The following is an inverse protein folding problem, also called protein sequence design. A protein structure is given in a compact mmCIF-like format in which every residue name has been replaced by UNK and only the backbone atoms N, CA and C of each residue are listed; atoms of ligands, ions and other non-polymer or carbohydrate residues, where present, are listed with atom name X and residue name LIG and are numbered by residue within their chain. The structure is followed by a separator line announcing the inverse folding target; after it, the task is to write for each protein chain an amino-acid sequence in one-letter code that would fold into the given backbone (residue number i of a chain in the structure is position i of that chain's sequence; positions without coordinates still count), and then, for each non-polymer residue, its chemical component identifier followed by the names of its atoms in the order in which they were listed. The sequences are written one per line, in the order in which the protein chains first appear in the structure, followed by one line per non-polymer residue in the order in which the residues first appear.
data_IF_559045468419
#
_entry.id   IF_559045468419
#
_cell.length_a   1.000
_cell.length_b   1.000
_cell.length_c   1.000
_cell.angle_alpha   90.00
_cell.angle_beta   90.00
_cell.angle_gamma   90.00
#
_symmetry.space_group_name_H-M   'P 1'
#
loop_
_entity.id
_entity.type
_entity.pdbx_description
1 polymer ?
#
# COMPACT_ATOMS: atom_id res chain seq x y z
N UNK A 1 -85.58 -49.27 -1.15
CA UNK A 1 -86.01 -50.53 -2.20
C UNK A 1 -84.91 -51.07 -2.93
N UNK A 2 -84.18 -52.57 -3.18
CA UNK A 2 -83.89 -53.17 -4.05
C UNK A 2 -82.72 -53.06 -4.35
N UNK A 3 -81.71 -54.33 -4.10
CA UNK A 3 -80.95 -54.88 -4.69
C UNK A 3 -81.55 -55.53 -6.76
N UNK A 4 -80.86 -55.67 -7.38
CA UNK A 4 -79.75 -56.95 -7.62
C UNK A 4 -78.65 -57.31 -8.09
N UNK A 5 -77.60 -58.22 -7.36
CA UNK A 5 -76.62 -58.63 -8.29
C UNK A 5 -76.39 -59.02 -9.20
N UNK A 6 -75.69 -59.09 -9.89
CA UNK A 6 -74.73 -60.33 -10.56
C UNK A 6 -73.37 -60.47 -11.15
N UNK A 7 -72.85 -61.51 -10.31
CA UNK A 7 -72.51 -62.40 -10.89
C UNK A 7 -70.77 -61.99 -11.62
N UNK A 8 -70.04 -62.69 -11.23
CA UNK A 8 -68.87 -63.93 -11.54
C UNK A 8 -68.83 -63.93 -12.76
N UNK A 9 -67.55 -63.69 -13.46
CA UNK A 9 -66.83 -64.65 -14.23
C UNK A 9 -65.23 -64.70 -14.02
N UNK A 10 -64.72 -65.60 -13.49
CA UNK A 10 -63.51 -66.68 -13.55
C UNK A 10 -62.78 -66.72 -14.62
N UNK A 11 -61.64 -65.70 -15.33
CA UNK A 11 -60.56 -66.25 -15.74
C UNK A 11 -59.09 -66.54 -15.02
N UNK A 12 -58.60 -67.88 -14.97
CA UNK A 12 -57.50 -68.02 -14.75
C UNK A 12 -56.56 -67.96 -15.95
N UNK A 13 -55.57 -66.76 -15.78
CA UNK A 13 -55.18 -66.57 -16.94
C UNK A 13 -53.53 -66.77 -15.72
N UNK A 14 -52.68 -67.21 -16.33
CA UNK A 14 -51.02 -67.66 -16.10
C UNK A 14 -50.44 -66.08 -16.29
N UNK A 15 -49.92 -66.04 -14.69
CA UNK A 15 -48.84 -65.00 -14.99
C UNK A 15 -47.12 -65.79 -14.80
N UNK A 16 -46.67 -65.94 -15.98
CA UNK A 16 -45.53 -66.48 -16.28
C UNK A 16 -44.93 -65.00 -15.26
N UNK A 17 -43.93 -65.04 -14.12
CA UNK A 17 -43.58 -64.44 -13.15
C UNK A 17 -41.95 -64.35 -14.20
N UNK A 18 -42.13 -63.60 -15.11
CA UNK A 18 -40.00 -63.64 -15.46
C UNK A 18 -39.82 -62.52 -14.29
N UNK A 19 -38.81 -62.74 -13.34
CA UNK A 19 -38.25 -62.05 -12.79
C UNK A 19 -36.94 -61.43 -13.54
N UNK A 20 -36.76 -59.58 -14.14
CA UNK A 20 -36.08 -59.40 -14.47
C UNK A 20 -34.31 -59.58 -13.42
N UNK A 21 -33.58 -60.87 -14.21
CA UNK A 21 -32.15 -61.07 -13.67
C UNK A 21 -31.66 -59.72 -13.56
N UNK A 22 -31.47 -58.87 -12.15
CA UNK A 22 -30.96 -57.37 -12.27
C UNK A 22 -29.17 -57.94 -12.14
N UNK A 23 -28.92 -57.22 -13.16
CA UNK A 23 -27.18 -57.46 -13.80
C UNK A 23 -26.56 -56.58 -12.27
N UNK A 24 -26.00 -57.32 -12.08
CA UNK A 24 -25.14 -56.40 -10.65
C UNK A 24 -23.79 -55.63 -11.29
N UNK A 25 -23.92 -54.22 -11.86
CA UNK A 25 -22.96 -53.68 -12.15
C UNK A 25 -22.00 -53.70 -10.65
N UNK A 26 -21.07 -54.37 -11.03
CA UNK A 26 -19.94 -54.34 -10.11
C UNK A 26 -19.77 -52.99 -10.40
N UNK A 27 -19.68 -52.08 -9.26
CA UNK A 27 -18.88 -50.38 -9.17
C UNK A 27 -17.54 -50.82 -8.86
N UNK A 28 -16.33 -50.71 -9.78
CA UNK A 28 -15.25 -50.96 -10.03
C UNK A 28 -14.85 -49.50 -8.87
N UNK A 29 -14.26 -50.08 -7.67
CA UNK A 29 -13.92 -48.93 -6.69
C UNK A 29 -12.64 -48.01 -6.99
N UNK A 30 -12.60 -47.56 -6.98
CA UNK A 30 -10.82 -46.18 -7.50
C UNK A 30 -10.03 -46.96 -6.62
N UNK A 31 -9.51 -47.54 -7.02
CA UNK A 31 -7.72 -47.36 -6.53
C UNK A 31 -7.30 -46.25 -6.16
N UNK A 32 -7.66 -45.97 -4.79
CA UNK A 32 -6.70 -44.72 -4.36
C UNK A 32 -5.52 -45.05 -4.60
N UNK A 33 -4.45 -44.62 -5.40
CA UNK A 33 -3.39 -44.41 -5.61
C UNK A 33 -2.71 -43.69 -4.23
N UNK A 34 -1.97 -44.04 -3.41
CA UNK A 34 -1.37 -43.60 -2.49
C UNK A 34 0.08 -42.98 -3.03
N UNK A 35 0.05 -41.82 -2.58
CA UNK A 35 1.20 -40.80 -3.18
C UNK A 35 2.81 -41.93 -2.42
N UNK A 36 3.78 -41.37 -3.38
CA UNK A 36 5.06 -42.09 -2.81
C UNK A 36 5.52 -41.02 -2.42
N UNK A 37 6.56 -41.86 -1.68
CA UNK A 37 7.45 -40.80 -0.61
C UNK A 37 8.33 -39.62 -2.06
N UNK A 38 8.79 -40.13 -3.03
CA UNK A 38 9.49 -39.23 -4.00
C UNK A 38 8.78 -38.43 -4.28
N UNK A 39 7.27 -38.61 -3.86
CA UNK A 39 6.27 -37.58 -5.22
C UNK A 39 6.03 -36.23 -4.36
N UNK A 40 6.03 -37.03 -3.17
CA UNK A 40 6.08 -35.84 -1.73
C UNK A 40 7.39 -34.75 -1.75
N UNK A 41 8.01 -35.44 -1.70
CA UNK A 41 9.38 -34.84 -1.46
C UNK A 41 10.10 -33.63 -3.00
N UNK A 42 9.32 -34.31 -3.92
CA UNK A 42 9.66 -33.18 -5.54
C UNK A 42 8.71 -32.12 -5.22
N UNK A 43 7.23 -32.39 -4.21
CA UNK A 43 6.88 -31.70 -4.19
C UNK A 43 6.95 -30.66 -3.38
N UNK A 44 7.45 -30.77 -2.11
CA UNK A 44 7.92 -30.29 -0.71
C UNK A 44 8.98 -29.16 -1.37
N UNK A 45 10.74 -30.04 -2.68
CA UNK A 45 11.26 -29.12 -2.97
C UNK A 45 10.48 -27.73 -3.93
N UNK A 46 9.80 -27.94 -4.71
CA UNK A 46 9.17 -26.92 -6.06
C UNK A 46 8.60 -26.22 -4.53
N UNK A 47 7.65 -26.16 -3.64
CA UNK A 47 7.30 -25.27 -3.10
C UNK A 47 8.34 -24.64 -2.30
N UNK A 48 9.13 -24.93 -1.46
CA UNK A 48 10.21 -24.66 -1.09
C UNK A 48 10.87 -23.67 -2.30
N UNK A 49 11.36 -23.64 -3.31
CA UNK A 49 12.10 -23.04 -4.40
C UNK A 49 11.04 -21.70 -5.07
N UNK A 50 10.02 -22.08 -5.16
CA UNK A 50 9.14 -21.03 -4.90
C UNK A 50 8.96 -19.84 -4.11
N UNK A 51 8.95 -20.57 -3.24
CA UNK A 51 8.17 -19.90 -2.02
C UNK A 51 9.53 -19.24 -1.35
N UNK A 52 10.72 -19.63 -1.46
CA UNK A 52 11.98 -18.60 -1.44
C UNK A 52 12.30 -17.59 -2.38
N UNK A 53 11.83 -18.21 -3.61
CA UNK A 53 11.93 -16.97 -4.85
C UNK A 53 11.19 -15.43 -4.46
N UNK A 54 10.08 -15.91 -3.49
CA UNK A 54 8.71 -14.84 -3.65
C UNK A 54 9.33 -13.82 -1.96
N UNK A 55 9.92 -14.76 -1.05
CA UNK A 55 10.18 -14.26 -0.10
C UNK A 55 11.52 -12.83 -0.37
N UNK A 56 12.60 -13.36 -1.00
CA UNK A 56 13.13 -12.49 -1.43
C UNK A 56 12.83 -11.37 -2.48
N UNK A 57 12.07 -10.93 -2.82
CA UNK A 57 11.23 -9.95 -3.53
C UNK A 57 10.37 -9.51 -2.95
N UNK A 58 9.96 -9.56 -1.64
CA UNK A 58 8.61 -8.89 -1.00
C UNK A 58 9.50 -8.56 -0.03
N UNK A 59 10.85 -8.58 0.75
CA UNK A 59 10.67 -7.94 1.66
C UNK A 59 11.18 -6.00 1.12
N UNK A 60 12.38 -5.61 -0.08
CA UNK A 60 12.48 -4.79 -0.47
C UNK A 60 11.40 -3.80 -0.93
N UNK A 61 10.19 -4.11 -1.41
CA UNK A 61 8.72 -4.16 -1.55
C UNK A 61 8.20 -3.17 -0.59
N UNK A 62 7.79 -3.86 0.46
CA UNK A 62 7.82 -3.77 1.59
C UNK A 62 7.95 -2.23 2.48
N UNK A 63 9.46 -2.50 2.62
CA UNK A 63 10.66 -1.69 3.00
C UNK A 63 10.33 -0.25 2.42
N UNK A 64 10.31 -0.34 1.24
CA UNK A 64 10.01 0.89 0.12
C UNK A 64 8.76 1.24 0.47
N UNK A 65 7.61 0.71 0.56
CA UNK A 65 6.51 1.19 0.94
C UNK A 65 6.02 2.12 2.39
N UNK A 66 6.90 1.47 3.19
CA UNK A 66 6.66 1.97 4.71
C UNK A 66 7.31 3.57 4.38
N UNK A 67 8.78 3.43 3.94
CA UNK A 67 9.68 4.75 3.55
C UNK A 67 8.62 5.48 2.40
N UNK A 68 8.20 5.74 2.09
CA UNK A 68 6.97 6.17 0.66
C UNK A 68 5.52 6.56 2.38
N UNK A 69 5.14 5.96 2.54
CA UNK A 69 4.16 6.28 4.11
C UNK A 69 4.88 7.44 4.88
N UNK A 70 5.64 7.18 5.38
CA UNK A 70 6.65 8.10 6.42
C UNK A 70 6.57 9.55 5.52
N UNK A 71 7.04 9.13 4.37
CA UNK A 71 7.01 10.95 3.72
C UNK A 71 5.61 11.65 3.03
N UNK A 72 5.22 10.57 3.02
CA UNK A 72 3.67 11.00 3.70
C UNK A 72 3.09 11.55 4.54
N UNK A 73 3.28 10.80 5.37
CA UNK A 73 3.19 11.56 6.61
C UNK A 73 3.92 12.84 7.12
N UNK A 74 4.81 12.92 6.78
CA UNK A 74 5.76 14.07 6.84
C UNK A 74 5.09 15.41 6.00
N UNK A 75 4.16 14.92 5.40
CA UNK A 75 4.21 16.07 4.26
C UNK A 75 2.46 16.37 5.06
N UNK A 76 2.29 15.55 5.60
CA UNK A 76 0.76 16.14 6.42
C UNK A 76 1.61 16.43 7.57
N UNK A 77 1.83 16.29 8.74
CA UNK A 77 2.71 17.26 9.50
C UNK A 77 2.95 18.86 9.30
N UNK A 78 3.92 18.66 8.22
CA UNK A 78 4.32 19.85 7.05
C UNK A 78 3.39 20.84 6.07
N UNK A 79 2.20 20.18 6.07
CA UNK A 79 1.05 21.02 6.04
C UNK A 79 0.14 21.58 7.79
N UNK A 80 0.40 20.81 8.16
CA UNK A 80 -0.34 21.39 9.48
C UNK A 80 0.54 23.00 10.49
N UNK A 81 2.20 22.28 10.31
CA UNK A 81 2.84 23.17 10.45
C UNK A 81 2.62 24.31 10.00
N UNK A 82 2.69 24.45 8.94
CA UNK A 82 2.68 25.63 7.90
C UNK A 82 1.47 26.44 8.55
N UNK A 83 0.12 25.53 8.76
CA UNK A 83 -1.04 26.67 8.64
C UNK A 83 -1.03 27.01 10.53
N UNK A 84 -0.23 26.16 11.24
CA UNK A 84 -0.29 27.10 12.85
C UNK A 84 0.52 28.39 12.36
N UNK A 85 1.95 28.11 11.43
CA UNK A 85 2.30 29.01 11.41
C UNK A 85 1.86 30.47 10.85
N UNK A 86 0.80 29.98 9.77
CA UNK A 86 -0.16 31.44 9.57
C UNK A 86 -0.68 32.06 10.42
N UNK A 87 -1.47 31.19 11.57
CA UNK A 87 -2.47 31.84 12.66
C UNK A 87 -1.85 32.34 14.06
N UNK A 88 -0.43 31.64 14.17
CA UNK A 88 0.38 31.73 14.93
C UNK A 88 1.24 32.79 14.83
N UNK A 89 2.08 33.10 13.53
CA UNK A 89 3.10 33.81 13.03
C UNK A 89 4.33 32.93 13.89
N UNK A 90 4.24 32.16 14.13
CA UNK A 90 5.72 31.12 14.33
C UNK A 90 5.57 29.51 14.14
N UNK A 91 6.48 28.71 14.04
CA UNK A 91 5.96 27.53 14.37
C UNK A 91 6.18 27.25 16.16
N UNK A 92 5.20 25.92 16.39
CA UNK A 92 5.76 25.11 17.90
C UNK A 92 7.26 25.30 18.43
N UNK A 93 7.15 25.81 19.34
CA UNK A 93 8.52 25.49 20.43
C UNK A 93 9.30 24.29 20.59
N UNK A 94 10.03 24.10 20.82
CA UNK A 94 10.66 22.36 20.93
C UNK A 94 9.78 21.62 22.21
N UNK A 95 9.21 22.89 22.98
CA UNK A 95 8.57 23.11 24.47
C UNK A 95 6.95 22.51 24.36
N UNK A 96 6.84 22.78 23.25
CA UNK A 96 5.13 23.28 23.04
C UNK A 96 5.36 21.78 21.49
N UNK A 97 6.55 21.16 21.28
CA UNK A 97 6.68 20.56 20.26
C UNK A 97 5.17 19.84 18.99
N UNK A 98 5.19 18.52 18.75
CA UNK A 98 3.91 18.40 17.82
C UNK A 98 2.67 18.68 18.32
N UNK A 99 3.04 18.53 19.71
CA UNK A 99 1.25 18.39 20.23
C UNK A 99 0.56 19.79 20.00
N UNK A 100 1.13 20.42 20.19
CA UNK A 100 0.49 21.64 20.04
C UNK A 100 -0.27 22.06 18.89
N UNK A 101 -0.44 20.94 17.48
CA UNK A 101 -0.91 20.77 16.44
C UNK A 101 -2.93 20.75 16.93
N UNK A 102 -2.48 19.94 17.84
CA UNK A 102 -4.00 19.32 17.83
C UNK A 102 -4.77 19.95 19.76
N UNK A 103 -3.61 20.26 20.36
CA UNK A 103 -4.19 20.25 21.89
C UNK A 103 -3.51 21.89 21.86
N UNK A 104 -4.35 23.40 22.40
CA UNK A 104 -4.26 24.56 22.42
C UNK A 104 -3.53 24.38 23.77
N UNK A 105 -3.84 23.43 25.10
CA UNK A 105 -3.50 23.86 26.31
C UNK A 105 -2.02 23.47 26.62
N UNK A 106 -1.14 23.01 25.39
CA UNK A 106 0.28 23.16 25.26
C UNK A 106 0.76 24.14 25.14
N UNK A 107 0.24 25.06 24.36
CA UNK A 107 0.88 26.63 24.10
C UNK A 107 1.70 27.10 25.36
N UNK A 108 2.42 27.44 25.58
CA UNK A 108 3.33 27.96 26.34
C UNK A 108 2.60 29.88 27.14
N UNK A 109 2.40 29.92 25.51
CA UNK A 109 1.69 31.73 25.84
C UNK A 109 0.05 31.54 26.17
N UNK A 110 -0.89 31.69 26.71
CA UNK A 110 -2.28 31.92 27.56
C UNK A 110 -2.43 33.12 26.51
N UNK A 111 -1.71 33.95 26.07
CA UNK A 111 -1.99 35.76 25.42
C UNK A 111 -2.30 34.96 23.78
N UNK A 112 -0.99 34.14 23.17
CA UNK A 112 -1.00 33.62 22.29
C UNK A 112 -2.70 32.60 21.98
N UNK A 113 -3.02 31.49 22.83
CA UNK A 113 -3.94 30.91 22.51
C UNK A 113 -5.70 31.09 21.74
N UNK A 114 -5.04 32.70 21.71
CA UNK A 114 -6.76 33.36 21.56
C UNK A 114 -6.32 32.93 20.15
N UNK A 115 -5.54 33.03 19.45
CA UNK A 115 -5.14 33.05 17.57
C UNK A 115 -4.76 31.85 17.28
N UNK A 116 -4.79 30.60 18.11
CA UNK A 116 -5.30 29.28 17.86
C UNK A 116 -6.72 28.47 17.44
N UNK A 117 -6.87 28.43 15.73
CA UNK A 117 -7.90 28.31 15.13
C UNK A 117 -8.16 27.13 15.38
N UNK A 118 -8.07 26.02 15.65
CA UNK A 118 -8.56 24.51 15.68
C UNK A 118 -7.33 23.80 15.51
N UNK A 119 -7.92 22.30 15.84
CA UNK A 119 -6.85 21.45 15.11
C UNK A 119 -6.23 21.38 13.78
N UNK A 120 -5.32 21.57 13.64
CA UNK A 120 -4.51 21.51 12.77
C UNK A 120 -4.39 19.96 12.16
N UNK A 121 -4.41 19.18 12.81
CA UNK A 121 -4.06 17.71 12.50
C UNK A 121 -5.26 17.00 13.21
N UNK A 122 -5.83 16.44 12.17
CA UNK A 122 -7.39 15.76 12.60
C UNK A 122 -7.00 14.47 13.92
N UNK A 123 -5.75 13.28 14.04
CA UNK A 123 -5.12 13.10 15.23
C UNK A 123 -4.12 13.09 15.57
N UNK A 124 -3.61 12.81 16.75
CA UNK A 124 -2.11 13.15 16.95
C UNK A 124 -1.10 11.73 15.94
N UNK A 125 -0.11 12.85 15.58
CA UNK A 125 0.98 12.28 14.85
C UNK A 125 2.31 12.24 15.79
N UNK A 126 2.41 11.04 16.87
CA UNK A 126 3.60 11.13 17.47
C UNK A 126 4.85 10.11 17.01
N UNK A 127 4.28 9.04 16.44
CA UNK A 127 5.07 7.54 16.13
C UNK A 127 5.62 7.81 14.14
N UNK A 128 6.66 7.05 13.99
CA UNK A 128 6.46 6.87 12.93
C UNK A 128 6.24 5.77 12.07
N UNK A 129 6.29 5.26 11.05
CA UNK A 129 5.57 4.23 10.44
C UNK A 129 5.93 2.55 10.99
N UNK A 130 7.53 2.75 11.75
CA UNK A 130 8.10 1.54 12.24
C UNK A 130 7.83 1.49 13.66
N UNK A 131 6.83 2.90 14.52
CA UNK A 131 6.52 3.01 15.73
C UNK A 131 7.66 3.64 16.77
N UNK A 132 9.14 3.88 15.81
CA UNK A 132 9.71 4.64 16.86
C UNK A 132 8.70 6.41 17.10
N UNK A 133 9.14 7.06 18.13
CA UNK A 133 8.69 8.63 18.14
C UNK A 133 9.38 9.49 17.55
N UNK A 134 8.76 10.17 16.42
CA UNK A 134 9.37 11.12 15.45
C UNK A 134 9.59 12.72 16.59
N UNK A 135 11.20 12.76 16.33
CA UNK A 135 11.38 13.97 16.57
C UNK A 135 12.06 15.35 16.14
N UNK A 136 10.79 16.47 17.01
CA UNK A 136 10.49 17.46 16.54
C UNK A 136 11.88 18.91 17.02
N UNK A 137 12.18 19.39 16.68
CA UNK A 137 12.96 20.47 16.62
C UNK A 137 12.38 22.26 16.69
N UNK A 138 12.80 22.79 16.76
CA UNK A 138 12.04 24.00 16.31
C UNK A 138 13.02 25.19 17.45
N UNK A 139 13.68 26.14 16.77
CA UNK A 139 14.64 26.04 15.88
C UNK A 139 15.62 24.75 15.51
N UNK A 140 15.11 23.99 13.88
CA UNK A 140 15.67 23.30 13.36
C UNK A 140 17.54 23.73 13.73
N UNK A 141 18.14 22.47 13.27
CA UNK A 141 19.60 22.28 13.18
C UNK A 141 20.03 22.55 12.23
N UNK A 142 19.39 21.65 11.04
CA UNK A 142 19.50 21.97 9.58
C UNK A 142 18.90 23.18 8.98
N UNK A 143 17.19 23.12 9.53
CA UNK A 143 16.30 24.06 9.02
C UNK A 143 16.34 25.31 10.15
N UNK A 144 17.09 25.71 10.48
CA UNK A 144 17.48 27.24 11.48
C UNK A 144 16.36 28.32 11.66
N UNK A 145 16.05 28.42 9.95
CA UNK A 145 14.92 29.44 9.99
C UNK A 145 13.36 28.56 9.97
N UNK A 146 13.17 27.39 10.44
CA UNK A 146 12.32 26.44 10.55
C UNK A 146 12.26 25.50 11.19
N UNK A 147 12.01 24.75 11.31
CA UNK A 147 11.80 22.93 12.10
C UNK A 147 12.43 21.88 11.38
N UNK A 148 12.93 21.08 11.99
CA UNK A 148 13.59 19.51 11.49
C UNK A 148 12.35 18.41 12.15
N UNK A 149 12.42 17.28 11.71
CA UNK A 149 11.55 16.40 11.33
C UNK A 149 11.98 15.55 11.25
N UNK A 150 12.43 14.40 12.36
CA UNK A 150 13.08 12.98 11.99
C UNK A 150 12.52 11.96 12.39
N UNK A 151 12.56 10.37 11.73
CA UNK A 151 11.63 9.24 11.93
C UNK A 151 13.36 8.51 11.77
N UNK A 152 13.70 7.44 12.96
CA UNK A 152 14.53 6.84 12.80
C UNK A 152 14.66 6.11 12.10
N UNK A 153 14.04 5.51 11.09
CA UNK A 153 13.69 4.83 9.67
C UNK A 153 13.63 3.50 10.36
N UNK A 154 13.89 2.20 9.78
CA UNK A 154 13.53 0.93 10.17
C UNK A 154 14.53 0.20 11.40
N UNK A 155 15.53 0.43 11.43
CA UNK A 155 16.84 0.12 12.48
C UNK A 155 16.70 0.88 13.68
N UNK A 156 15.32 2.18 13.60
CA UNK A 156 15.17 2.88 15.27
C UNK A 156 16.49 2.99 15.71
N UNK A 157 17.20 3.54 15.03
CA UNK A 157 18.45 4.55 15.64
C UNK A 157 18.90 5.90 15.29
N UNK A 158 18.65 6.64 15.94
CA UNK A 158 19.20 7.96 15.72
C UNK A 158 20.67 7.90 14.78
N UNK A 159 20.60 8.74 13.91
CA UNK A 159 21.73 8.87 13.07
C UNK A 159 22.17 7.92 12.23
N UNK A 160 21.34 6.99 11.49
CA UNK A 160 21.58 6.67 10.43
C UNK A 160 21.74 6.71 9.16
N UNK A 161 21.93 6.32 8.06
CA UNK A 161 21.67 6.69 6.89
C UNK A 161 20.32 6.44 6.30
N UNK A 162 19.77 5.44 7.46
CA UNK A 162 17.90 5.64 7.13
C UNK A 162 17.05 6.40 7.80
N UNK A 163 17.75 7.41 8.23
CA UNK A 163 17.41 7.98 8.52
C UNK A 163 16.25 8.62 7.66
N UNK A 164 15.20 9.16 7.70
CA UNK A 164 13.83 10.23 6.99
C UNK A 164 14.27 11.21 7.63
N UNK A 165 14.55 12.67 7.59
CA UNK A 165 14.44 13.84 8.00
C UNK A 165 13.38 15.28 6.71
N UNK A 166 12.62 15.45 7.26
CA UNK A 166 12.02 16.91 6.59
C UNK A 166 12.93 17.61 5.38
N UNK A 167 13.95 17.88 5.35
CA UNK A 167 14.88 18.72 5.13
C UNK A 167 15.32 17.83 3.40
N UNK A 168 15.75 16.37 3.54
CA UNK A 168 16.07 15.17 2.79
C UNK A 168 14.03 15.14 1.61
N UNK A 169 13.27 15.07 2.45
CA UNK A 169 11.79 15.21 1.48
C UNK A 169 11.47 16.53 0.88
N UNK A 170 12.20 17.42 1.29
CA UNK A 170 11.99 18.79 -0.05
C UNK A 170 13.60 18.94 -1.10
N UNK A 171 14.03 18.67 -0.82
CA UNK A 171 15.57 18.26 -1.74
C UNK A 171 15.11 17.84 -2.82
N UNK A 172 13.74 17.04 -3.20
CA UNK A 172 13.30 15.80 -4.30
C UNK A 172 12.64 17.06 -5.18
N UNK A 173 12.14 18.25 -4.38
CA UNK A 173 10.93 18.82 -5.51
C UNK A 173 12.41 20.39 -6.50
N UNK A 174 13.16 20.02 -5.76
CA UNK A 174 14.11 20.88 -6.79
C UNK A 174 15.38 20.27 -8.19
N UNK A 175 14.98 19.05 -7.93
CA UNK A 175 16.20 18.95 -8.52
C UNK A 175 15.33 17.77 -9.47
N UNK A 176 14.53 18.42 -10.24
CA UNK A 176 14.56 18.29 -11.72
C UNK A 176 15.49 18.40 -12.66
N UNK A 177 16.91 18.05 -12.67
CA UNK A 177 17.74 18.23 -13.40
C UNK A 177 17.41 17.43 -15.18
N UNK A 178 17.14 18.70 -15.34
CA UNK A 178 16.79 18.74 -16.67
C UNK A 178 17.96 17.83 -17.35
N UNK A 179 17.70 16.29 -17.51
CA UNK A 179 18.40 15.10 -18.64
C UNK A 179 17.82 15.76 -19.91
N UNK A 180 18.13 16.56 -20.26
CA UNK A 180 18.09 17.14 -21.72
C UNK A 180 17.99 16.31 -22.38
N UNK A 181 17.35 15.20 -23.12
CA UNK A 181 17.46 15.00 -24.19
C UNK A 181 17.59 15.19 -25.14
N UNK A 182 19.10 15.73 -25.74
CA UNK A 182 19.09 16.91 -26.76
C UNK A 182 18.45 16.57 -28.05
N UNK A 183 16.98 17.09 -28.18
CA UNK A 183 16.53 16.96 -29.84
C UNK A 183 17.19 17.85 -30.32
N UNK A 184 18.08 17.51 -31.10
CA UNK A 184 18.89 18.39 -32.28
C UNK A 184 18.03 18.84 -33.52
N UNK A 185 17.85 19.33 -33.78
CA UNK A 185 16.43 19.74 -35.10
C UNK A 185 17.53 19.05 -35.86
N UNK A 186 16.87 18.63 -36.87
CA UNK A 186 17.56 17.87 -38.50
C UNK A 186 18.38 19.82 -39.16
N UNK A 187 19.40 19.40 -39.59
CA UNK A 187 20.40 20.56 -40.42
C UNK A 187 19.12 20.78 -41.49
N UNK A 188 19.12 22.08 -41.87
CA UNK A 188 18.16 23.01 -42.73
C UNK A 188 18.71 22.75 -44.15
N UNK A 189 18.55 21.86 -45.05
CA UNK A 189 18.56 22.23 -46.55
C UNK A 189 18.72 23.16 -46.88
N UNK A 190 18.87 24.32 -46.85
CA UNK A 190 18.95 25.57 -47.42
C UNK A 190 19.14 25.09 -48.87
N UNK A 191 18.61 24.92 -49.93
CA UNK A 191 18.82 25.78 -51.19
C UNK A 191 19.02 26.84 -51.63
N UNK A 192 20.23 27.18 -52.21
CA UNK A 192 20.53 28.49 -52.78
C UNK A 192 19.50 28.90 -53.85
N UNK A 193 19.32 30.02 -53.81
CA UNK A 193 19.07 30.38 -54.91
C UNK A 193 19.38 32.34 -55.45
N UNK A 194 20.61 32.06 -55.93
CA UNK A 194 20.70 33.24 -56.70
C UNK A 194 19.85 34.49 -56.92
N UNK A 195 20.23 35.20 -57.38
CA UNK A 195 19.36 37.16 -57.74
C UNK A 195 19.90 38.14 -58.16
N UNK A 196 21.08 37.95 -58.85
CA UNK A 196 21.75 39.64 -59.79
C UNK A 196 20.89 40.66 -59.98
N UNK A 197 21.39 41.97 -59.96
CA UNK A 197 20.97 43.04 -60.49
C UNK A 197 20.81 43.89 -59.46
N UNK A 198 21.98 44.98 -59.78
CA UNK A 198 21.77 46.04 -60.50
C UNK A 198 21.43 47.42 -59.99
N UNK A 199 22.41 48.57 -60.18
CA UNK A 199 22.01 49.76 -60.13
C UNK A 199 22.80 50.77 -59.59
#
# INVERSE_FOLDING_TARGET
MSRPHRRISKLEGLLVNTIPRASRFSAARPRRRGLTLIEVLIVIAILLAIGGLVVVNLIPRKEQADIDLQKVQFQNIDGALKQFKLDMKRYPSDEEGLAALWDKSLLVSEDEATNWRGKYLESPITKDTWGSELVYHCPGEVNTEGYDLVSFGPDKQEGTEDDITNASSQGTSGSNADSGDGFAPPPDSGSGASGSGGG
#
